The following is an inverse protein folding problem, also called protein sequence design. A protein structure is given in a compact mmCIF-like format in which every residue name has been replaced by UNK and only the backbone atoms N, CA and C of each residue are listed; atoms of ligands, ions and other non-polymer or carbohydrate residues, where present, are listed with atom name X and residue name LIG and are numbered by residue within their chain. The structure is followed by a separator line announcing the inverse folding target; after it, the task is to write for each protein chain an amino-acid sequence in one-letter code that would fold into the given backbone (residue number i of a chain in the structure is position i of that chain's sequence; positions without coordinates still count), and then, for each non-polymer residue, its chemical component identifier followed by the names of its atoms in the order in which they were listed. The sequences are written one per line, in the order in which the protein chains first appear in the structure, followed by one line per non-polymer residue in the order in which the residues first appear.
data_IF_149644838307
#
_entry.id   IF_149644838307
#
_cell.length_a   1.000
_cell.length_b   1.000
_cell.length_c   1.000
_cell.angle_alpha   90.00
_cell.angle_beta   90.00
_cell.angle_gamma   90.00
#
_symmetry.space_group_name_H-M   'P 1'
#
loop_
_entity.id
_entity.type
_entity.pdbx_description
1 polymer ?
#
# COMPACT_ATOMS: atom_id res chain seq x y z
N UNK A 1 -0.74 -19.41 -23.87
CA UNK A 1 0.25 -18.52 -23.09
C UNK A 1 -0.66 -16.95 -23.12
N UNK A 2 -0.91 -16.96 -21.78
CA UNK A 2 -1.50 -15.30 -21.52
C UNK A 2 -0.25 -14.41 -21.57
N UNK A 3 -0.52 -13.60 -22.15
CA UNK A 3 0.31 -12.64 -22.66
C UNK A 3 -0.15 -11.05 -21.66
N UNK A 4 1.55 -10.71 -21.04
CA UNK A 4 1.10 -9.31 -19.79
C UNK A 4 0.69 -8.78 -21.20
N UNK A 5 0.08 -7.33 -20.84
CA UNK A 5 -0.58 -5.92 -21.79
C UNK A 5 1.00 -5.52 -21.46
N UNK A 6 1.85 -4.61 -22.67
CA UNK A 6 3.11 -4.09 -22.15
C UNK A 6 2.96 -2.68 -21.85
N UNK A 7 1.01 -2.13 -21.97
CA UNK A 7 0.83 -0.83 -21.68
C UNK A 7 0.23 -0.83 -19.99
N UNK A 8 -0.23 -1.85 -19.94
CA UNK A 8 -0.43 -1.95 -18.28
C UNK A 8 0.74 -1.81 -17.66
N UNK A 9 1.85 -2.84 -18.01
CA UNK A 9 3.08 -2.71 -17.07
C UNK A 9 3.66 -1.10 -17.14
N UNK A 10 3.53 -0.25 -18.45
CA UNK A 10 3.75 0.79 -18.57
C UNK A 10 2.98 1.97 -17.67
N UNK A 11 1.93 1.62 -17.39
CA UNK A 11 0.57 2.42 -16.60
C UNK A 11 1.31 2.13 -15.39
N UNK A 12 1.36 0.93 -14.66
CA UNK A 12 1.88 0.93 -13.09
C UNK A 12 2.85 1.64 -13.04
N UNK A 13 3.86 1.16 -14.12
CA UNK A 13 5.64 1.95 -13.99
C UNK A 13 5.15 3.55 -13.77
N UNK A 14 4.37 4.25 -14.37
CA UNK A 14 4.60 5.76 -14.61
C UNK A 14 3.53 5.75 -13.10
N UNK A 15 1.99 4.89 -12.65
CA UNK A 15 1.93 5.06 -11.52
C UNK A 15 2.47 5.37 -9.90
N UNK A 16 3.12 4.25 -10.05
CA UNK A 16 4.04 3.95 -8.99
C UNK A 16 5.43 5.21 -8.66
N UNK A 17 5.48 5.83 -9.86
CA UNK A 17 6.37 7.25 -9.51
C UNK A 17 5.58 8.53 -9.79
N UNK A 18 4.31 8.65 -9.73
CA UNK A 18 3.54 9.57 -9.90
C UNK A 18 3.84 10.76 -11.13
N UNK A 19 4.49 9.83 -12.28
CA UNK A 19 4.35 10.81 -13.60
C UNK A 19 3.50 11.08 -14.40
N UNK A 20 2.61 11.87 -14.09
CA UNK A 20 1.31 12.14 -15.02
C UNK A 20 1.65 12.65 -16.59
N UNK A 21 2.81 13.11 -16.88
CA UNK A 21 3.14 13.77 -18.22
C UNK A 21 2.82 11.99 -18.97
N UNK A 22 3.99 11.26 -18.12
CA UNK A 22 4.30 10.00 -19.51
C UNK A 22 2.48 9.03 -19.30
N UNK A 23 2.23 9.66 -18.15
CA UNK A 23 0.93 8.24 -17.94
C UNK A 23 -0.06 9.07 -18.55
N UNK A 24 -1.00 10.26 -19.12
CA UNK A 24 -1.63 11.13 -19.76
C UNK A 24 -1.16 11.43 -21.23
N UNK A 25 -0.10 11.32 -21.63
CA UNK A 25 0.50 10.58 -22.61
C UNK A 25 0.10 9.33 -23.21
N UNK A 26 0.55 7.80 -22.49
CA UNK A 26 0.04 7.07 -22.75
C UNK A 26 -1.39 6.71 -22.48
N UNK A 27 -1.82 6.99 -21.71
CA UNK A 27 -3.47 7.43 -21.40
C UNK A 27 -4.27 7.70 -23.01
N UNK A 28 -4.17 8.63 -23.62
CA UNK A 28 -4.21 9.31 -24.62
C UNK A 28 -4.03 8.04 -26.09
N UNK A 29 -2.87 7.63 -25.86
CA UNK A 29 -2.56 7.32 -27.24
C UNK A 29 -3.13 5.55 -27.42
N UNK A 30 -3.28 5.26 -26.00
CA UNK A 30 -4.11 4.04 -25.90
C UNK A 30 -5.46 4.27 -25.51
N UNK A 31 -7.22 3.22 -26.17
CA UNK A 31 -7.87 3.52 -25.76
C UNK A 31 -8.56 2.93 -24.44
N UNK A 32 -7.61 3.14 -23.39
CA UNK A 32 -7.93 2.71 -22.26
C UNK A 32 -9.27 3.65 -21.11
N UNK A 33 -10.16 3.16 -21.20
CA UNK A 33 -11.07 3.80 -20.07
C UNK A 33 -10.90 4.37 -18.34
N UNK A 34 -11.14 5.44 -18.01
CA UNK A 34 -10.71 5.39 -17.10
C UNK A 34 -11.26 4.67 -15.56
N UNK A 35 -11.96 3.92 -15.79
CA UNK A 35 -12.77 2.66 -15.17
C UNK A 35 -12.09 1.02 -14.93
N UNK A 36 -10.44 1.50 -16.26
CA UNK A 36 -10.11 0.80 -16.62
C UNK A 36 -9.19 -0.72 -15.20
N UNK A 37 -9.48 -1.51 -14.89
CA UNK A 37 -8.87 -2.66 -13.96
C UNK A 37 -7.56 -2.97 -14.44
N UNK A 38 -6.74 -3.33 -13.74
CA UNK A 38 -5.38 -3.74 -13.98
C UNK A 38 -5.80 -5.91 -14.18
N UNK A 39 -5.10 -5.84 -15.01
CA UNK A 39 -4.64 -7.55 -15.12
C UNK A 39 -3.91 -8.10 -13.81
N UNK A 40 -4.45 -9.49 -13.40
CA UNK A 40 -3.92 -9.79 -11.95
C UNK A 40 -2.56 -10.04 -12.41
N UNK A 41 -1.91 -10.48 -13.48
CA UNK A 41 -0.68 -10.25 -14.33
C UNK A 41 0.03 -9.24 -13.89
N UNK A 42 0.17 -8.10 -13.74
CA UNK A 42 0.58 -6.59 -13.87
C UNK A 42 1.14 -6.61 -12.27
N UNK A 43 0.49 -6.55 -11.53
CA UNK A 43 0.37 -6.04 -9.58
C UNK A 43 0.86 -7.25 -9.09
N UNK A 44 1.38 -8.03 -9.68
CA UNK A 44 1.01 -9.90 -8.20
C UNK A 44 2.08 -9.47 -7.85
N UNK A 45 3.39 -8.35 -7.68
CA UNK A 45 4.43 -8.78 -6.79
C UNK A 45 3.58 -7.72 -5.26
N UNK A 46 2.55 -7.29 -5.13
CA UNK A 46 1.59 -6.75 -4.64
C UNK A 46 0.56 -7.77 -4.02
N UNK A 47 0.92 -7.95 -2.65
CA UNK A 47 -0.48 -9.11 -2.30
C UNK A 47 -2.01 -8.38 -1.97
N UNK A 48 -1.79 -7.04 -2.13
CA UNK A 48 -3.23 -6.08 -1.99
C UNK A 48 -3.88 -5.76 -3.23
N UNK A 49 -2.76 -5.60 -4.57
CA UNK A 49 -3.17 -5.03 -5.93
C UNK A 49 -3.47 -6.62 -6.79
N UNK A 50 -3.39 -7.52 -6.08
CA UNK A 50 -3.59 -8.99 -6.87
C UNK A 50 -4.95 -9.22 -7.94
N UNK A 51 -6.00 -8.17 -7.46
CA UNK A 51 -7.40 -8.57 -7.23
C UNK A 51 -8.17 -7.37 -8.21
N UNK A 52 -7.48 -7.70 -9.53
CA UNK A 52 -8.09 -6.56 -10.41
C UNK A 52 -8.28 -4.93 -10.10
N UNK A 53 -7.34 -4.28 -9.21
CA UNK A 53 -7.96 -3.18 -8.70
C UNK A 53 -8.13 -2.06 -10.12
N UNK A 54 -9.00 -1.29 -10.09
CA UNK A 54 -8.93 0.03 -10.99
C UNK A 54 -7.93 1.11 -10.80
N UNK A 55 -8.00 1.52 -11.65
CA UNK A 55 -6.10 2.41 -11.80
C UNK A 55 -6.66 3.52 -10.70
N UNK A 56 -7.61 3.89 -10.43
CA UNK A 56 -7.93 4.81 -9.44
C UNK A 56 -7.37 4.23 -8.36
N UNK A 57 -7.74 3.05 -8.45
CA UNK A 57 -7.04 2.43 -6.39
C UNK A 57 -5.83 2.12 -6.86
N UNK A 58 -4.93 1.72 -7.62
CA UNK A 58 -3.26 1.75 -7.88
C UNK A 58 -2.59 2.95 -7.73
N UNK A 59 -3.14 4.24 -8.15
CA UNK A 59 -3.14 5.56 -7.83
C UNK A 59 -3.06 6.11 -6.27
N UNK A 60 -4.03 5.73 -5.91
CA UNK A 60 -4.32 5.66 -4.14
C UNK A 60 -3.49 5.25 -3.55
N UNK A 61 -3.03 3.86 -3.98
CA UNK A 61 -2.19 2.72 -3.15
C UNK A 61 -0.70 3.39 -3.63
N UNK A 62 -0.18 3.70 -4.36
CA UNK A 62 0.80 4.73 -4.70
C UNK A 62 0.95 5.98 -4.31
N UNK A 63 0.83 6.70 -3.45
CA UNK A 63 0.41 7.90 -3.18
C UNK A 63 0.17 8.99 -4.60
N UNK A 64 -0.29 7.99 -6.00
CA UNK A 64 0.36 8.91 -6.85
C UNK A 64 -0.62 10.15 -7.28
N UNK A 65 -0.65 11.27 -6.44
CA UNK A 65 -1.54 11.99 -6.06
C UNK A 65 -1.90 13.05 -7.55
N UNK A 66 -1.12 13.48 -8.22
CA UNK A 66 -1.29 13.89 -9.51
C UNK A 66 -2.58 13.28 -10.52
N UNK A 67 -1.65 11.76 -10.76
CA UNK A 67 -2.08 10.86 -11.67
C UNK A 67 -3.93 10.32 -10.79
N UNK A 68 -3.88 10.68 -9.42
CA UNK A 68 -5.15 10.13 -9.13
C UNK A 68 -6.41 11.38 -8.90
N UNK A 69 -5.50 12.93 -8.64
CA UNK A 69 -6.28 14.11 -9.55
C UNK A 69 -6.94 14.36 -11.09
N UNK A 70 -5.81 13.49 -11.75
CA UNK A 70 -6.48 13.44 -13.15
C UNK A 70 -7.58 12.27 -13.84
N UNK A 71 -7.48 11.39 -13.08
CA UNK A 71 -8.58 10.46 -13.25
C UNK A 71 -9.72 11.13 -12.30
N UNK A 72 -9.57 11.17 -11.33
CA UNK A 72 -10.71 12.13 -10.98
C UNK A 72 -11.73 13.02 -11.50
N UNK A 73 -10.62 13.94 -11.82
CA UNK A 73 -10.98 14.77 -13.02
C UNK A 73 -11.72 14.65 -14.60
N UNK A 74 -10.89 13.37 -14.88
CA UNK A 74 -11.94 12.80 -16.17
C UNK A 74 -12.86 11.27 -15.97
N UNK A 75 -13.47 11.62 -14.73
CA UNK A 75 -14.58 11.21 -14.49
C UNK A 75 -14.61 9.73 -13.84
N UNK A 76 -13.71 9.39 -13.02
CA UNK A 76 -13.19 7.96 -12.43
C UNK A 76 -14.31 7.76 -11.32
N UNK A 77 -14.70 6.68 -11.23
CA UNK A 77 -15.75 6.51 -10.05
C UNK A 77 -14.86 6.38 -9.10
N UNK A 78 -14.91 6.84 -8.11
CA UNK A 78 -14.67 6.74 -6.12
C UNK A 78 -15.17 5.62 -5.48
N UNK A 79 -16.38 5.28 -6.13
CA UNK A 79 -16.52 4.17 -5.39
C UNK A 79 -16.00 2.77 -5.93
N UNK A 80 -15.76 2.68 -7.37
CA UNK A 80 -14.79 1.40 -8.08
C UNK A 80 -14.49 -0.02 -6.81
N UNK A 81 -14.79 -0.65 -7.27
CA UNK A 81 -13.96 -2.03 -6.14
C UNK A 81 -13.20 -2.95 -7.08
N UNK A 82 -12.56 -3.61 -6.28
CA UNK A 82 -11.54 -4.67 -6.86
C UNK A 82 -12.73 -6.25 -7.38
N UNK A 83 -11.85 -7.03 -7.74
CA UNK A 83 -12.54 -8.38 -8.14
C UNK A 83 -13.30 -8.47 -6.34
N UNK A 84 -12.33 -8.35 -5.19
CA UNK A 84 -12.90 -8.98 -4.26
C UNK A 84 -13.97 -7.36 -2.87
N UNK A 85 -14.30 -6.58 -4.03
CA UNK A 85 -15.07 -6.11 -3.52
C UNK A 85 -14.43 -4.78 -2.83
N UNK A 86 -13.05 -4.52 -2.70
CA UNK A 86 -12.57 -3.62 -2.01
C UNK A 86 -12.56 -2.44 -2.53
N UNK A 87 -12.83 -1.07 -1.62
CA UNK A 87 -13.44 -0.44 -2.25
C UNK A 87 -11.75 0.97 -2.57
N UNK A 88 -12.26 1.80 -3.57
CA UNK A 88 -10.65 2.69 -3.78
C UNK A 88 -10.44 2.94 -2.14
N UNK A 89 -11.43 3.40 -1.29
CA UNK A 89 -10.86 4.30 -0.39
C UNK A 89 -9.74 3.31 1.03
N UNK A 90 -9.85 2.01 1.01
CA UNK A 90 -9.26 1.24 1.51
C UNK A 90 -7.65 1.25 1.05
N UNK A 91 -7.63 1.57 -0.32
CA UNK A 91 -6.44 1.43 -1.11
C UNK A 91 -5.79 2.93 -0.93
N UNK A 92 -6.23 3.80 -0.54
CA UNK A 92 -5.86 5.08 -0.15
C UNK A 92 -5.46 5.11 1.44
N UNK A 93 -6.60 4.46 2.15
CA UNK A 93 -6.15 4.10 3.61
C UNK A 93 -4.52 3.80 3.70
N UNK A 94 -4.08 2.42 2.89
CA UNK A 94 -3.09 1.87 2.56
C UNK A 94 -1.86 2.39 2.17
N UNK A 95 -1.97 3.15 1.18
CA UNK A 95 -1.28 4.07 0.78
C UNK A 95 -0.65 5.18 1.58
N UNK A 96 -1.52 5.68 2.35
CA UNK A 96 -1.62 6.68 3.32
C UNK A 96 -0.98 7.99 3.00
N UNK A 97 -1.89 8.75 2.08
CA UNK A 97 -1.40 9.82 1.73
C UNK A 97 -2.93 10.44 2.11
N UNK A 98 -3.05 11.86 2.83
CA UNK A 98 -3.96 12.58 3.44
C UNK A 98 -4.26 13.52 2.44
N UNK A 99 -3.57 14.20 1.20
CA UNK A 99 -4.83 14.75 0.21
C UNK A 99 -5.43 13.76 -0.69
N UNK A 100 -4.92 12.59 -0.63
CA UNK A 100 -6.19 11.70 -1.16
C UNK A 100 -6.87 11.19 -0.35
N UNK A 101 -7.01 10.85 0.88
CA UNK A 101 -8.33 11.21 1.69
C UNK A 101 -8.65 12.15 1.70
N UNK A 102 -8.29 13.13 1.75
CA UNK A 102 -8.74 14.41 1.69
C UNK A 102 -9.93 14.59 0.38
N UNK A 103 -9.68 14.51 -0.65
CA UNK A 103 -10.16 14.31 -2.02
C UNK A 103 -11.01 13.10 -1.82
N UNK A 104 -11.18 12.27 -1.33
CA UNK A 104 -12.08 11.32 -0.69
C UNK A 104 -13.12 11.70 -0.42
N UNK A 105 -13.20 12.19 0.46
CA UNK A 105 -13.87 12.70 2.14
C UNK A 105 -14.67 13.62 1.39
N UNK A 106 -14.06 14.99 0.51
CA UNK A 106 -14.81 15.53 -0.06
C UNK A 106 -16.30 15.57 -1.21
N UNK A 107 -15.57 13.92 -1.41
CA UNK A 107 -16.79 13.67 -2.38
C UNK A 107 -17.83 12.62 -1.80
N UNK A 108 -17.85 12.73 -0.19
CA UNK A 108 -18.98 11.98 0.66
C UNK A 108 -18.24 10.58 0.72
N UNK A 109 -17.38 9.77 0.46
CA UNK A 109 -17.28 8.36 -0.03
C UNK A 109 -16.94 7.61 1.88
N UNK A 110 -17.91 6.61 1.96
CA UNK A 110 -17.69 6.23 3.49
C UNK A 110 -16.25 5.54 3.60
N UNK A 111 -16.06 5.85 4.47
CA UNK A 111 -14.64 5.03 5.29
C UNK A 111 -14.38 3.87 5.83
N UNK A 112 -15.75 3.17 5.67
CA UNK A 112 -16.03 2.15 6.82
C UNK A 112 -15.65 0.82 6.61
N UNK A 113 -15.07 0.22 7.58
CA UNK A 113 -13.70 -0.91 7.63
C UNK A 113 -12.30 -0.65 7.06
N UNK A 114 -12.22 0.63 7.27
CA UNK A 114 -10.70 1.09 7.02
C UNK A 114 -9.81 1.18 8.07
N UNK A 115 -10.08 1.62 9.36
CA UNK A 115 -9.43 1.89 10.73
C UNK A 115 -8.75 0.62 11.06
N UNK A 116 -8.98 -0.56 10.55
CA UNK A 116 -8.32 -1.92 10.46
C UNK A 116 -7.11 -1.46 9.61
N UNK A 117 -7.14 -0.50 8.37
CA UNK A 117 -6.01 -0.96 7.64
C UNK A 117 -4.88 0.10 8.35
N UNK A 118 -5.61 1.15 9.11
CA UNK A 118 -5.05 2.55 9.07
C UNK A 118 -3.76 1.82 10.61
N UNK A 119 -4.55 0.90 11.23
CA UNK A 119 -3.88 0.36 12.59
C UNK A 119 -3.19 -0.95 12.37
N UNK A 120 -3.01 -1.53 11.04
CA UNK A 120 -1.96 -2.44 10.45
C UNK A 120 -1.08 -1.58 10.11
N UNK A 121 -1.05 -0.43 9.56
CA UNK A 121 0.07 0.31 8.69
C UNK A 121 0.70 1.24 9.94
N UNK A 122 -0.12 1.16 11.26
CA UNK A 122 1.06 2.23 12.29
C UNK A 122 0.43 3.69 12.16
N UNK A 123 -0.41 3.58 10.94
CA UNK A 123 -0.94 5.34 10.50
C UNK A 123 -1.67 5.86 11.50
N UNK A 124 -0.97 6.55 13.05
CA UNK A 124 -1.57 7.34 14.29
C UNK A 124 -2.64 7.83 14.10
N UNK A 125 -2.31 9.18 12.74
CA UNK A 125 -2.47 9.78 12.32
C UNK A 125 -3.53 9.86 11.59
N UNK A 126 -3.53 8.83 10.73
CA UNK A 126 -4.94 8.75 9.85
C UNK A 126 -5.96 7.67 10.63
N UNK A 127 -5.26 7.31 11.81
CA UNK A 127 -6.19 6.02 12.85
C UNK A 127 -6.69 7.40 13.22
N UNK A 128 -6.12 8.23 14.04
CA UNK A 128 -7.25 8.98 14.87
C UNK A 128 -8.20 9.83 14.01
N UNK A 129 -7.60 9.84 13.17
CA UNK A 129 -8.47 10.68 12.04
C UNK A 129 -9.97 10.05 11.38
N UNK A 130 -9.63 8.97 11.10
CA UNK A 130 -10.65 8.06 10.95
C UNK A 130 -11.37 7.99 12.06
N UNK A 131 -10.62 7.53 13.30
CA UNK A 131 -11.65 6.95 14.58
C UNK A 131 -12.40 8.16 15.05
N UNK A 132 -11.57 9.15 15.08
CA UNK A 132 -12.46 10.42 15.50
C UNK A 132 -13.85 11.50 14.69
N UNK A 133 -13.63 10.77 13.24
CA UNK A 133 -14.27 12.07 12.18
C UNK A 133 -15.10 11.05 11.67
N UNK A 134 -15.08 9.32 11.17
CA UNK A 134 -15.68 8.80 10.30
C UNK A 134 -16.77 7.66 10.75
N UNK A 135 -16.67 8.04 12.06
CA UNK A 135 -17.85 7.29 12.73
C UNK A 135 -17.72 5.45 12.59
N UNK A 136 -16.18 4.97 12.85
CA UNK A 136 -16.14 3.78 13.10
C UNK A 136 -16.01 3.52 14.15
N UNK A 137 -16.21 1.83 14.48
CA UNK A 137 -16.71 1.20 15.02
C UNK A 137 -15.37 0.51 15.52
N UNK A 138 -14.59 0.88 17.23
CA UNK A 138 -13.38 0.69 17.46
C UNK A 138 -13.50 -0.78 18.15
N UNK A 139 -14.73 -1.40 18.46
CA UNK A 139 -14.75 -2.09 19.08
C UNK A 139 -15.20 -3.88 17.89
N UNK A 140 -15.11 -3.15 16.57
CA UNK A 140 -15.64 -4.36 15.41
C UNK A 140 -14.42 -5.26 15.41
N UNK A 141 -14.84 -6.52 14.97
CA UNK A 141 -14.50 -7.54 15.13
C UNK A 141 -14.83 -8.06 13.13
N UNK A 142 -13.39 -8.28 12.58
CA UNK A 142 -13.08 -9.17 11.42
C UNK A 142 -13.94 -10.18 11.86
N UNK A 143 -14.43 -10.66 10.31
CA UNK A 143 -14.83 -11.97 10.13
C UNK A 143 -14.04 -12.85 11.26
N UNK A 144 -13.03 -12.98 10.93
CA UNK A 144 -11.88 -14.26 11.64
C UNK A 144 -11.88 -13.86 13.19
N UNK A 145 -12.77 -12.88 13.80
CA UNK A 145 -12.86 -12.81 14.65
C UNK A 145 -11.47 -11.13 15.48
N UNK A 146 -10.89 -11.03 14.21
CA UNK A 146 -9.91 -10.15 14.68
C UNK A 146 -10.04 -8.71 14.96
N UNK A 147 -9.92 -8.63 16.10
CA UNK A 147 -9.98 -7.29 16.63
C UNK A 147 -8.58 -5.76 16.23
N UNK A 148 -8.96 -4.82 16.59
CA UNK A 148 -8.51 -3.76 16.06
C UNK A 148 -6.99 -3.78 16.90
N UNK A 149 -7.64 -4.32 18.15
CA UNK A 149 -5.79 -3.94 18.91
C UNK A 149 -4.55 -5.57 18.18
N UNK A 150 -5.16 -6.81 17.70
CA UNK A 150 -4.68 -7.27 16.53
C UNK A 150 -4.46 -7.10 15.33
N UNK A 151 -4.95 -6.44 14.62
CA UNK A 151 -4.84 -5.17 13.52
C UNK A 151 -3.38 -4.42 13.37
N UNK A 152 -3.43 -3.35 15.08
CA UNK A 152 -2.17 -2.81 15.65
C UNK A 152 -1.01 -3.51 15.92
N UNK A 153 -1.00 -4.23 16.68
CA UNK A 153 0.27 -5.47 16.82
C UNK A 153 1.01 -5.26 15.68
N UNK A 154 0.52 -5.46 14.29
CA UNK A 154 1.39 -5.67 13.23
C UNK A 154 2.25 -4.85 12.66
N UNK A 155 1.95 -3.47 13.38
CA UNK A 155 2.79 -2.47 13.12
C UNK A 155 3.46 -1.80 13.94
N UNK A 156 3.63 -2.67 15.24
CA UNK A 156 4.66 -2.64 16.11
C UNK A 156 4.59 -1.07 16.76
N UNK A 157 3.50 -0.25 16.22
CA UNK A 157 3.83 1.17 16.94
C UNK A 157 3.26 1.01 18.50
N UNK A 158 4.09 1.06 19.68
CA UNK A 158 3.45 0.81 20.97
C UNK A 158 2.65 2.06 21.58
N UNK A 159 2.76 3.49 20.74
CA UNK A 159 1.74 4.19 20.80
C UNK A 159 0.09 4.15 20.65
N UNK A 160 0.05 3.87 19.35
CA UNK A 160 -1.23 3.26 18.64
C UNK A 160 -1.39 2.06 19.94
N UNK A 161 -1.29 1.10 19.87
CA UNK A 161 -1.58 0.22 20.33
C UNK A 161 -2.28 0.54 21.90
N UNK A 162 -1.13 1.30 23.07
CA UNK A 162 -2.11 1.47 24.22
C UNK A 162 -2.72 2.71 24.32
N UNK A 163 -3.00 3.89 22.95
CA UNK A 163 -4.12 4.16 22.36
C UNK A 163 -5.15 3.35 22.73
N UNK A 164 -5.40 2.19 21.38
CA UNK A 164 -6.33 1.12 21.26
C UNK A 164 -6.31 0.56 22.84
N UNK A 165 -5.27 0.42 23.27
CA UNK A 165 -5.38 -0.54 24.81
C UNK A 165 -6.38 0.09 25.91
N UNK A 166 -5.98 1.13 26.04
CA UNK A 166 -6.87 2.44 27.09
C UNK A 166 -8.43 2.30 26.44
N UNK A 167 -9.08 2.57 25.31
CA UNK A 167 -10.27 2.88 24.82
C UNK A 167 -10.58 1.26 24.88
N UNK A 168 -10.22 -0.04 24.56
CA UNK A 168 -10.98 -1.22 24.68
C UNK A 168 -10.59 -2.29 25.64
N UNK A 169 -9.92 -1.73 26.57
CA UNK A 169 -9.61 -2.87 27.51
C UNK A 169 -10.71 -3.62 28.16
N UNK A 170 -12.06 -2.77 28.32
CA UNK A 170 -13.12 -3.57 29.19
C UNK A 170 -13.53 -4.51 28.38
N UNK A 171 -13.42 -4.56 27.03
CA UNK A 171 -13.89 -6.05 25.91
C UNK A 171 -13.07 -6.66 25.54
N UNK A 172 -12.14 -6.49 26.03
CA UNK A 172 -11.11 -7.69 25.91
C UNK A 172 -11.00 -8.92 26.60
N UNK A 173 -10.74 -9.98 26.30
CA UNK A 173 -10.88 -11.51 26.94
C UNK A 173 -9.45 -11.74 26.92
N UNK A 174 -9.19 -12.41 28.13
CA UNK A 174 -7.52 -13.34 27.87
C UNK A 174 -7.18 -13.30 26.54
N UNK A 175 -7.54 -14.43 25.71
CA UNK A 175 -7.33 -14.63 24.73
C UNK A 175 -6.73 -13.47 23.57
N UNK A 176 -7.47 -12.31 23.22
CA UNK A 176 -7.29 -11.35 22.85
C UNK A 176 -5.86 -11.02 23.69
N UNK A 177 -5.46 -10.48 24.63
CA UNK A 177 -4.29 -10.02 25.08
C UNK A 177 -2.76 -10.95 25.35
N UNK A 178 -3.65 -12.55 25.24
CA UNK A 178 -2.78 -12.98 24.66
C UNK A 178 -1.69 -13.44 23.34
N UNK A 179 -2.81 -13.04 22.61
CA UNK A 179 -2.66 -13.30 20.97
C UNK A 179 -1.37 -11.87 20.67
N UNK A 180 -1.89 -10.85 21.70
CA UNK A 180 -1.23 -9.36 21.55
C UNK A 180 0.07 -9.37 21.76
N UNK A 181 0.39 -10.20 22.71
CA UNK A 181 1.57 -10.59 23.34
C UNK A 181 2.56 -11.45 22.60
N UNK A 182 1.66 -12.95 21.58
CA UNK A 182 2.48 -13.44 21.03
C UNK A 182 2.78 -12.68 19.59
N UNK A 183 2.18 -11.66 19.00
CA UNK A 183 1.98 -10.90 17.52
C UNK A 183 3.55 -9.91 17.81
N UNK A 184 3.33 -9.00 19.29
CA UNK A 184 4.48 -8.10 19.32
C UNK A 184 5.82 -8.87 19.92
N UNK A 185 5.76 -10.09 20.36
CA UNK A 185 6.58 -11.01 20.23
C UNK A 185 7.34 -11.65 18.93
N UNK A 186 6.53 -11.85 18.18
CA UNK A 186 6.61 -12.38 16.71
C UNK A 186 7.42 -11.55 15.77
N UNK A 187 6.68 -10.13 15.88
CA UNK A 187 6.91 -9.01 14.76
C UNK A 187 9.06 -8.31 15.48
N UNK A 188 8.88 -8.34 16.68
CA UNK A 188 10.77 -8.32 17.25
C UNK A 188 11.32 -9.92 16.02
N UNK A 189 11.15 -10.11 15.64
CA UNK A 189 11.88 -11.51 15.71
C UNK A 189 12.04 -10.94 13.79
N UNK A 190 11.10 -10.58 13.44
CA UNK A 190 11.08 -10.03 12.04
C UNK A 190 12.30 -8.47 11.58
N UNK A 191 12.37 -7.89 12.26
CA UNK A 191 13.13 -6.81 12.02
C UNK A 191 14.70 -7.24 12.11
N UNK A 192 14.88 -8.04 12.82
CA UNK A 192 16.13 -8.89 12.63
C UNK A 192 16.73 -9.20 11.83
N UNK A 193 16.05 -10.18 10.59
CA UNK A 193 16.18 -10.61 9.93
C UNK A 193 16.28 -9.73 8.29
N UNK A 194 15.73 -8.46 8.80
CA UNK A 194 15.46 -7.21 6.85
C UNK A 194 16.45 -6.27 6.97
N UNK A 195 17.61 -6.45 7.68
CA UNK A 195 18.76 -5.98 7.66
C UNK A 195 20.09 -6.28 6.91
N UNK A 196 19.66 -8.13 7.01
CA UNK A 196 21.20 -8.66 6.71
C UNK A 196 21.04 -8.84 4.51
N UNK A 197 19.94 -8.59 4.14
CA UNK A 197 19.47 -8.68 3.17
C UNK A 197 20.43 -7.15 1.72
N UNK A 198 20.49 -6.17 2.53
CA UNK A 198 20.99 -4.81 1.81
C UNK A 198 22.65 -4.80 1.75
N UNK A 199 23.26 -5.53 2.62
CA UNK A 199 24.99 -5.55 2.46
C UNK A 199 25.57 -6.56 1.47
N UNK A 200 25.18 -7.42 0.62
CA UNK A 200 26.06 -8.34 -0.16
C UNK A 200 25.60 -7.81 -1.77
N UNK A 201 25.26 -6.78 -1.78
CA UNK A 201 25.86 -6.72 -3.07
C UNK A 201 26.91 -5.44 -3.39
N UNK A 202 28.09 -4.96 -2.79
CA UNK A 202 29.08 -4.22 -3.05
C UNK A 202 30.37 -5.18 -2.72
N UNK A 203 30.67 -6.34 -3.16
CA UNK A 203 31.79 -6.37 -3.25
C UNK A 203 32.21 -8.04 -4.45
N UNK A 204 32.47 -6.90 -5.20
CA UNK A 204 33.03 -7.58 -6.96
C UNK A 204 33.43 -6.95 -7.58
N UNK A 205 34.86 -6.22 -7.58
CA UNK A 205 35.41 -6.45 -8.57
C UNK A 205 37.14 -6.49 -8.12
N UNK A 206 37.37 -8.11 -8.03
CA UNK A 206 38.52 -8.53 -7.67
C UNK A 206 39.73 -8.28 -8.99
N UNK A 207 40.59 -7.80 -8.45
CA UNK A 207 42.03 -7.15 -8.87
C UNK A 207 42.16 -7.95 -9.88
N UNK A 208 43.23 -8.18 -11.03
CA UNK A 208 44.23 -8.64 -11.81
C UNK A 208 44.89 -8.13 -13.07
N UNK A 209 45.78 -7.26 -12.95
CA UNK A 209 47.16 -7.34 -13.72
C UNK A 209 47.12 -8.03 -15.05
N UNK A 210 47.96 -7.21 -15.92
CA UNK A 210 49.03 -6.74 -16.66
C UNK A 210 49.16 -7.96 -17.80
N UNK A 211 49.68 -7.52 -19.24
CA UNK A 211 51.08 -7.47 -19.09
C UNK A 211 51.21 -7.25 -21.17
N UNK A 212 51.71 -6.56 -21.49
CA UNK A 212 52.82 -6.77 -22.67
C UNK A 212 51.68 -6.48 -24.33
N UNK A 213 52.55 -4.88 -24.48
CA UNK A 213 52.98 -5.14 -25.88
C UNK A 213 53.80 -4.26 -26.42
N UNK A 214 54.90 -4.53 -26.43
CA UNK A 214 55.82 -3.23 -27.72
C UNK A 214 55.36 -2.72 -28.71
N UNK A 215 55.95 -1.64 -29.02
CA UNK A 215 56.74 -1.71 -30.06
C UNK A 215 57.25 0.03 -30.27
N UNK A 216 58.55 0.12 -30.58
CA UNK A 216 59.75 1.57 -30.98
C UNK A 216 59.10 0.98 -32.33
N UNK A 217 59.19 2.87 -32.54
CA UNK A 217 60.14 2.88 -33.49
C UNK A 217 59.92 4.85 -34.08
N UNK A 218 60.69 5.28 -34.43
CA UNK A 218 60.57 6.94 -34.65
C UNK A 218 59.70 7.95 -34.29
#
# INVERSE_FOLDING_TARGET
MIRRNPNEERLAAFIKKDRIDDFSKLFCETNFQVDHKFSRLILFSEPFLRFSPPLLSVAAFYKAINIFRYLVANGADLNAKDDQQTPVVNFAVYGGDFQILQLIDENSISFAGTLFIAAERGFDAIFKWIYFYKNENLHARRNDGTTILHAASKSNNLPLIKFILEAVQDDLDIKDVFQLLQDLRDNKFNEYYEYDESESENENDSDNDSESESDSFY
#
